data_IF_104929622369
#
_entry.id   IF_104929622369
#
_cell.length_a   1.000
_cell.length_b   1.000
_cell.length_c   1.000
_cell.angle_alpha   90.00
_cell.angle_beta   90.00
_cell.angle_gamma   90.00
#
_symmetry.space_group_name_H-M   'P 1'
#
loop_
_entity.id
_entity.type
_entity.pdbx_description
1 polymer ?
#
# COMPACT_ATOMS: atom_id res chain seq x y z
N UNK A 1 -11.34 -31.17 -29.26
CA UNK A 1 -10.64 -30.01 -28.46
C UNK A 1 -11.01 -29.70 -27.09
N UNK A 2 -10.26 -30.09 -26.26
CA UNK A 2 -10.67 -30.23 -24.47
C UNK A 2 -10.65 -28.54 -24.13
N UNK A 3 -12.02 -28.52 -23.64
CA UNK A 3 -11.92 -26.70 -23.21
C UNK A 3 -11.60 -27.52 -21.62
N UNK A 4 -10.09 -27.37 -21.32
CA UNK A 4 -9.84 -27.36 -19.75
C UNK A 4 -10.33 -26.38 -18.82
N UNK A 5 -11.93 -26.63 -18.28
CA UNK A 5 -12.30 -25.58 -17.38
C UNK A 5 -11.34 -25.50 -16.14
N UNK A 6 -10.84 -24.53 -16.03
CA UNK A 6 -9.74 -24.04 -14.98
C UNK A 6 -10.83 -24.53 -13.82
N UNK A 7 -10.44 -25.48 -13.08
CA UNK A 7 -11.01 -25.98 -11.92
C UNK A 7 -11.18 -25.28 -10.39
N UNK A 8 -12.35 -24.96 -10.19
CA UNK A 8 -12.29 -23.84 -9.13
C UNK A 8 -11.29 -23.92 -7.96
N UNK A 9 -10.69 -25.61 -7.64
CA UNK A 9 -9.20 -25.38 -6.76
C UNK A 9 -8.16 -24.76 -7.50
N UNK A 10 -8.34 -24.80 -8.75
CA UNK A 10 -6.84 -24.56 -8.73
C UNK A 10 -6.21 -23.36 -8.81
N UNK A 11 -7.34 -22.43 -9.22
CA UNK A 11 -7.87 -21.02 -9.01
C UNK A 11 -7.33 -20.64 -7.47
N UNK A 12 -8.04 -21.45 -6.35
CA UNK A 12 -7.74 -21.17 -5.08
C UNK A 12 -6.28 -21.32 -5.12
N UNK A 13 -6.04 -22.74 -5.13
CA UNK A 13 -4.17 -23.00 -4.79
C UNK A 13 -3.47 -21.94 -5.51
N UNK A 14 -3.76 -21.45 -6.67
CA UNK A 14 -3.05 -20.60 -7.60
C UNK A 14 -2.88 -18.93 -6.54
N UNK A 15 -4.17 -18.84 -5.91
CA UNK A 15 -3.69 -17.71 -5.30
C UNK A 15 -3.56 -17.50 -3.94
N UNK A 16 -3.56 -18.68 -3.19
CA UNK A 16 -3.32 -19.32 -1.95
C UNK A 16 -1.55 -18.91 -1.85
N UNK A 17 -0.88 -19.60 -3.36
CA UNK A 17 0.83 -19.53 -3.66
C UNK A 17 1.24 -18.43 -3.84
N UNK A 18 0.11 -17.07 -4.45
CA UNK A 18 0.45 -15.59 -4.61
C UNK A 18 0.37 -15.19 -2.98
N UNK A 19 -0.30 -15.55 -2.51
CA UNK A 19 -0.39 -15.01 -1.11
C UNK A 19 1.06 -15.54 -0.39
N UNK A 20 1.47 -16.82 -0.45
CA UNK A 20 2.90 -17.43 0.19
C UNK A 20 4.36 -16.52 0.03
N UNK A 21 3.80 -16.05 -1.53
CA UNK A 21 5.29 -15.59 -2.38
C UNK A 21 5.28 -13.82 -2.50
N UNK A 22 4.01 -13.34 -1.50
CA UNK A 22 3.57 -12.14 -1.08
C UNK A 22 4.78 -11.21 -0.17
N UNK A 23 5.58 -10.56 -0.22
CA UNK A 23 6.57 -10.05 0.13
C UNK A 23 5.96 -9.59 1.46
N UNK A 24 6.41 -10.06 3.15
CA UNK A 24 6.08 -9.38 3.97
C UNK A 24 6.34 -7.90 4.26
N UNK A 25 4.88 -6.72 4.45
CA UNK A 25 5.34 -5.30 4.68
C UNK A 25 6.38 -5.20 5.86
N UNK A 26 7.21 -4.72 4.85
CA UNK A 26 8.65 -3.91 5.36
C UNK A 26 8.45 -2.22 6.36
N UNK A 27 7.68 -2.03 7.22
CA UNK A 27 7.53 -0.54 7.56
C UNK A 27 8.96 0.40 7.77
N UNK A 28 8.86 1.39 7.06
CA UNK A 28 10.10 2.41 7.06
C UNK A 28 9.99 2.77 8.48
N UNK A 29 10.58 3.25 9.19
CA UNK A 29 10.31 3.88 11.10
C UNK A 29 10.99 4.86 10.90
N UNK A 30 10.20 6.22 11.28
CA UNK A 30 10.71 7.50 11.73
C UNK A 30 11.35 7.54 12.74
N UNK A 31 12.85 8.14 12.59
CA UNK A 31 13.48 8.37 14.13
C UNK A 31 13.21 9.16 14.69
N UNK A 32 11.91 10.67 14.24
CA UNK A 32 11.28 11.25 14.58
C UNK A 32 9.99 11.01 14.72
N UNK A 33 9.44 10.61 15.88
CA UNK A 33 7.71 10.96 16.13
C UNK A 33 7.46 12.16 15.93
N UNK A 34 6.98 12.41 15.15
CA UNK A 34 6.00 13.46 14.90
C UNK A 34 4.88 13.92 15.91
N UNK A 35 4.98 15.30 16.33
CA UNK A 35 4.03 15.89 17.29
C UNK A 35 2.66 15.65 17.34
N UNK A 36 2.32 15.47 16.17
CA UNK A 36 1.24 15.12 15.16
C UNK A 36 0.70 13.88 14.91
N UNK A 37 1.16 12.95 15.47
CA UNK A 37 1.42 11.11 15.21
C UNK A 37 -0.20 11.41 15.73
N UNK A 38 -1.20 10.73 14.60
CA UNK A 38 -2.30 10.11 15.06
C UNK A 38 -2.34 9.25 15.81
N UNK A 39 -3.60 9.03 16.58
CA UNK A 39 -3.13 7.77 17.66
C UNK A 39 -3.65 6.43 16.47
N UNK A 40 -4.03 6.53 15.59
CA UNK A 40 -4.57 5.40 14.28
C UNK A 40 -3.03 5.17 14.33
N UNK A 41 -2.12 5.89 13.67
CA UNK A 41 -0.98 5.44 13.13
C UNK A 41 0.18 4.89 13.93
N UNK A 42 1.20 4.50 13.24
CA UNK A 42 2.45 4.09 13.95
C UNK A 42 3.53 4.58 13.83
N UNK A 43 4.86 4.27 13.81
CA UNK A 43 6.00 4.54 13.80
C UNK A 43 6.16 4.73 12.15
N UNK A 44 6.14 4.05 11.37
CA UNK A 44 5.62 4.60 9.95
C UNK A 44 5.35 5.50 9.57
N UNK A 45 4.76 6.07 10.13
CA UNK A 45 4.23 8.08 10.05
C UNK A 45 5.75 9.13 9.91
N UNK A 46 5.77 9.51 8.69
CA UNK A 46 6.91 10.62 8.90
C UNK A 46 5.90 11.87 8.45
N UNK A 47 4.94 12.00 9.28
CA UNK A 47 4.54 13.81 8.91
C UNK A 47 4.61 13.92 8.02
N UNK A 48 4.16 15.43 7.43
CA UNK A 48 4.06 15.75 6.03
C UNK A 48 5.59 15.96 5.56
N UNK A 49 6.00 15.26 4.75
CA UNK A 49 6.81 14.60 3.89
C UNK A 49 6.54 14.67 2.40
N UNK A 50 6.94 15.09 1.37
CA UNK A 50 6.59 15.21 0.00
C UNK A 50 6.89 13.96 -0.36
N UNK A 51 5.99 13.81 -1.81
CA UNK A 51 5.85 12.37 -2.41
C UNK A 51 8.07 12.13 -2.92
N UNK A 52 8.69 13.18 -3.36
CA UNK A 52 10.00 12.98 -3.61
C UNK A 52 11.00 12.57 -2.40
N UNK A 53 10.50 13.30 -1.08
CA UNK A 53 11.36 12.78 -0.05
C UNK A 53 11.41 11.13 0.24
N UNK A 54 9.63 10.48 0.34
CA UNK A 54 9.59 9.36 0.70
C UNK A 54 9.42 8.46 -0.62
N UNK A 55 10.38 8.92 -1.76
CA UNK A 55 11.02 8.38 -2.79
C UNK A 55 12.33 8.10 -2.61
N UNK A 56 12.94 8.97 -2.03
CA UNK A 56 14.16 9.13 -1.83
C UNK A 56 14.43 7.83 -0.35
N UNK A 57 13.71 8.04 0.74
CA UNK A 57 14.06 7.48 1.67
C UNK A 57 13.57 5.52 1.55
N UNK A 58 12.44 5.39 -0.07
CA UNK A 58 11.97 4.09 -0.22
C UNK A 58 13.37 3.06 -1.49
N UNK A 59 13.95 4.32 -1.76
CA UNK A 59 14.84 3.89 -3.28
C UNK A 59 15.83 3.02 -3.01
N UNK A 60 16.57 2.66 -1.99
CA UNK A 60 17.82 1.82 -1.42
C UNK A 60 16.82 0.75 -0.77
N UNK A 61 15.65 0.71 -0.60
CA UNK A 61 14.84 -0.44 0.07
C UNK A 61 14.44 -1.57 -0.56
N UNK A 62 14.07 -2.59 0.19
CA UNK A 62 13.27 -3.87 -0.57
C UNK A 62 12.12 -3.65 -1.24
N UNK A 63 11.76 -4.27 -2.53
CA UNK A 63 10.32 -4.67 -2.36
C UNK A 63 9.24 -4.61 -0.91
N UNK A 64 8.17 -4.23 -0.57
CA UNK A 64 7.84 -4.57 0.50
C UNK A 64 7.91 -3.03 1.64
N UNK A 65 9.17 -2.47 1.68
CA UNK A 65 9.36 -0.95 1.93
C UNK A 65 8.26 0.00 1.40
N UNK A 66 7.52 0.49 2.81
CA UNK A 66 6.55 1.26 2.80
C UNK A 66 6.15 2.22 4.33
N UNK A 67 5.77 2.99 3.90
CA UNK A 67 5.86 4.41 5.34
C UNK A 67 4.32 5.15 4.42
N UNK A 68 3.78 5.88 5.92
CA UNK A 68 2.77 6.74 6.00
C UNK A 68 3.33 8.10 5.52
N UNK A 69 2.58 8.98 5.23
CA UNK A 69 2.81 10.78 4.91
C UNK A 69 1.49 11.39 4.78
N UNK A 70 1.85 12.50 5.60
CA UNK A 70 0.78 13.58 4.94
C UNK A 70 1.06 14.09 3.86
N UNK A 71 0.00 14.17 3.07
CA UNK A 71 0.54 15.04 2.11
C UNK A 71 0.48 16.37 1.91
N UNK A 72 0.89 17.70 1.92
CA UNK A 72 0.51 19.40 2.02
C UNK A 72 -1.02 19.05 0.92
N UNK A 73 -1.16 18.64 0.29
CA UNK A 73 -2.17 18.71 -0.93
C UNK A 73 -3.52 17.87 -0.90
N UNK A 74 -2.94 17.10 0.91
CA UNK A 74 -4.50 16.00 1.16
C UNK A 74 -5.37 17.07 2.28
N UNK A 75 -5.25 18.18 2.89
CA UNK A 75 -5.64 19.31 3.19
C UNK A 75 -6.22 18.68 4.59
N UNK A 76 -5.52 17.40 5.35
CA UNK A 76 -5.69 16.60 6.11
C UNK A 76 -7.09 15.71 6.48
N UNK A 77 -7.76 15.80 4.42
CA UNK A 77 -8.90 14.62 4.60
C UNK A 77 -8.07 12.90 4.05
N UNK A 78 -6.81 12.74 3.91
CA UNK A 78 -6.31 11.27 3.49
C UNK A 78 -4.90 11.63 3.91
N UNK A 79 -4.31 10.26 3.97
CA UNK A 79 -2.92 9.96 4.82
C UNK A 79 -2.32 9.68 2.87
N UNK A 80 -1.20 9.79 2.98
CA UNK A 80 -0.47 8.59 1.83
C UNK A 80 0.27 7.62 2.31
N UNK A 81 -0.03 6.58 1.65
CA UNK A 81 1.00 5.35 1.85
C UNK A 81 2.10 5.29 0.50
N UNK A 82 3.03 5.26 0.79
CA UNK A 82 4.04 5.38 -0.36
C UNK A 82 4.66 3.96 -0.50
N UNK A 83 4.70 3.01 -1.07
CA UNK A 83 5.00 1.65 -1.55
C UNK A 83 5.80 1.70 -2.23
N UNK A 84 7.29 0.68 -2.12
CA UNK A 84 7.98 0.05 -2.55
C UNK A 84 7.33 -1.51 -3.24
N UNK A 85 7.20 -1.63 -4.82
CA UNK A 85 6.79 -2.79 -5.00
C UNK A 85 6.91 -3.10 -6.95
N UNK A 86 7.88 -4.35 -7.00
CA UNK A 86 8.34 -4.24 -8.13
C UNK A 86 9.47 -3.46 -8.75
N UNK A 87 10.10 -2.80 -8.00
CA UNK A 87 11.46 -2.11 -8.51
C UNK A 87 10.68 -0.19 -8.37
N UNK A 88 9.43 -0.07 -8.29
CA UNK A 88 9.05 1.09 -8.43
C UNK A 88 8.02 1.39 -6.98
N UNK A 89 7.79 2.65 -7.06
CA UNK A 89 7.17 3.60 -5.94
C UNK A 89 6.28 3.96 -6.00
N UNK A 90 4.99 3.15 -5.63
CA UNK A 90 3.38 3.41 -5.75
C UNK A 90 2.81 4.72 -4.41
N UNK A 91 2.05 5.28 -4.72
CA UNK A 91 1.09 6.30 -3.90
C UNK A 91 -0.19 6.05 -3.98
N UNK A 92 -0.63 5.50 -2.30
CA UNK A 92 -1.90 5.09 -2.40
C UNK A 92 -2.70 5.94 -1.45
N UNK A 93 -3.61 6.66 -1.46
CA UNK A 93 -4.52 7.21 -0.41
C UNK A 93 -4.46 6.70 0.79
N UNK A 94 -4.72 6.74 2.07
CA UNK A 94 -5.06 6.37 2.65
C UNK A 94 -6.36 7.05 3.61
N UNK A 95 -7.54 6.47 3.80
CA UNK A 95 -8.66 7.26 4.78
C UNK A 95 -8.28 6.04 5.88
N UNK A 96 -9.00 6.90 6.95
CA UNK A 96 -9.05 6.75 8.38
C UNK A 96 -11.19 6.81 8.38
N UNK A 97 -11.48 5.72 9.08
CA UNK A 97 -12.41 5.75 9.24
C UNK A 97 -12.77 5.06 11.32
N UNK A 98 -13.53 6.05 11.93
CA UNK A 98 -13.37 5.20 13.52
C UNK A 98 -13.99 3.90 13.59
N UNK A 99 -14.92 3.46 12.89
CA UNK A 99 -15.61 2.19 12.89
C UNK A 99 -15.05 1.22 12.15
N UNK A 100 -13.92 1.48 11.13
CA UNK A 100 -13.82 0.57 10.27
C UNK A 100 -11.98 0.56 10.17
N UNK A 101 -11.75 1.25 10.62
CA UNK A 101 -9.91 1.46 10.59
C UNK A 101 -9.08 2.10 9.22
N UNK A 102 -8.22 1.98 9.12
CA UNK A 102 -7.59 2.42 7.83
C UNK A 102 -7.91 1.61 6.65
N UNK A 103 -8.64 2.38 5.42
CA UNK A 103 -8.47 1.65 3.87
C UNK A 103 -8.10 2.35 2.95
N UNK A 104 -8.09 1.68 1.94
CA UNK A 104 -7.42 2.02 0.71
C UNK A 104 -8.72 2.38 0.06
N UNK A 105 -8.88 3.44 -1.00
CA UNK A 105 -10.22 3.42 -1.77
C UNK A 105 -9.79 2.66 -3.12
N UNK A 106 -10.38 1.55 -3.85
CA UNK A 106 -9.72 1.40 -4.85
C UNK A 106 -10.08 1.99 -6.20
N UNK A 107 -9.63 2.46 -6.65
CA UNK A 107 -9.93 2.59 -8.23
C UNK A 107 -10.61 1.30 -8.85
N UNK A 108 -11.62 1.68 -9.01
CA UNK A 108 -12.31 0.48 -9.84
C UNK A 108 -11.53 0.76 -11.14
N UNK A 109 -10.66 -0.55 -11.75
CA UNK A 109 -10.45 -0.90 -13.03
C UNK A 109 -11.57 -1.38 -13.50
N UNK A 110 -12.65 -1.28 -14.62
CA UNK A 110 -13.26 -1.97 -15.43
C UNK A 110 -12.07 -2.93 -16.36
N UNK A 111 -12.57 -3.99 -15.67
CA UNK A 111 -11.93 -5.52 -15.95
C UNK A 111 -13.07 -5.11 -17.62
N UNK A 112 -11.99 -4.35 -18.49
CA UNK A 112 -13.07 -5.15 -20.18
C UNK A 112 -12.33 -6.37 -20.33
N UNK A 113 -13.36 -7.26 -20.44
CA UNK A 113 -13.26 -8.65 -20.29
C UNK A 113 -13.37 -8.24 -22.61
N UNK A 114 -12.13 -8.29 -23.33
CA UNK A 114 -11.82 -8.58 -24.65
C UNK A 114 -12.56 -10.18 -24.82
N UNK A 115 -13.92 -9.68 -25.27
CA UNK A 115 -14.41 -10.11 -26.10
C UNK A 115 -13.67 -11.52 -27.41
#
# INVERSE_FOLDING_TARGET
>A
MGLDVESPVHTVWKMYRMQLEAPVPIPIICDVVPPDLPSYLGRDYHGTISHVEASNLLYSEPNGAYLVRSSKSANGQFHTLSLKFNGKIHHYKLFYDPQSGLYVREKRYDCVRSS
#
